data_IF_622035423479
#
_entry.id   IF_622035423479
#
_cell.length_a   1.000
_cell.length_b   1.000
_cell.length_c   1.000
_cell.angle_alpha   90.00
_cell.angle_beta   90.00
_cell.angle_gamma   90.00
#
_symmetry.space_group_name_H-M   'P 1'
#
loop_
_entity.id
_entity.type
_entity.pdbx_description
1 polymer ?
#
# COMPACT_ATOMS: atom_id res chain seq x y z
N UNK A 1 5.85 24.56 16.69
CA UNK A 1 4.67 24.32 15.94
C UNK A 1 4.63 25.24 14.87
N UNK A 2 5.21 26.45 15.20
CA UNK A 2 5.09 27.26 14.24
C UNK A 2 5.94 27.23 13.04
N UNK A 3 7.55 26.45 13.12
CA UNK A 3 8.16 26.74 12.06
C UNK A 3 8.16 25.47 11.59
N UNK A 4 7.00 24.54 11.98
CA UNK A 4 6.49 23.15 10.74
C UNK A 4 5.67 23.50 10.30
N UNK A 5 4.51 24.90 10.24
CA UNK A 5 3.59 25.34 9.86
C UNK A 5 3.75 25.88 8.51
N UNK A 6 4.98 26.59 8.69
CA UNK A 6 5.99 27.63 7.45
C UNK A 6 6.38 26.83 6.58
N UNK A 7 6.92 25.88 7.09
CA UNK A 7 7.61 24.81 5.85
C UNK A 7 6.91 24.03 5.18
N UNK A 8 5.80 23.58 6.02
CA UNK A 8 4.22 23.04 4.95
C UNK A 8 3.92 23.48 3.85
N UNK A 9 3.59 25.04 4.39
CA UNK A 9 3.31 26.02 3.50
C UNK A 9 4.26 26.72 2.25
N UNK A 10 4.95 26.50 2.68
CA UNK A 10 6.51 26.92 1.73
C UNK A 10 6.58 25.81 0.39
N UNK A 11 6.23 24.82 0.91
CA UNK A 11 6.42 23.60 -0.05
C UNK A 11 5.49 23.20 -0.76
N UNK A 12 4.18 23.88 -0.09
CA UNK A 12 2.51 24.00 -0.83
C UNK A 12 2.83 24.55 -1.95
N UNK A 13 3.26 26.14 -1.57
CA UNK A 13 3.51 27.24 -2.72
C UNK A 13 4.56 26.89 -3.91
N UNK A 14 5.65 26.08 -3.59
CA UNK A 14 6.71 25.75 -4.03
C UNK A 14 6.33 24.97 -5.09
N UNK A 15 5.18 24.23 -4.59
CA UNK A 15 5.30 22.39 -6.01
C UNK A 15 3.68 22.37 -6.54
N UNK A 16 2.88 23.52 -6.03
CA UNK A 16 1.43 23.40 -6.17
C UNK A 16 1.23 23.35 -7.81
N UNK A 17 1.97 23.64 -8.40
CA UNK A 17 1.59 23.52 -10.13
C UNK A 17 1.92 22.25 -10.50
N UNK A 18 2.62 21.56 -10.08
CA UNK A 18 2.99 19.99 -9.95
C UNK A 18 1.80 19.17 -9.46
N UNK A 19 1.54 19.21 -8.14
CA UNK A 19 -0.08 18.90 -7.84
C UNK A 19 -1.10 18.87 -8.66
N UNK A 20 -1.14 20.48 -9.40
CA UNK A 20 -2.81 20.38 -9.89
C UNK A 20 -1.99 19.83 -11.22
N UNK A 21 -0.78 19.38 -11.92
CA UNK A 21 -0.89 19.04 -12.74
C UNK A 21 -0.96 17.32 -12.73
N UNK A 22 -0.43 16.57 -12.53
CA UNK A 22 -0.85 15.25 -11.94
C UNK A 22 -2.39 15.34 -11.03
N UNK A 23 -2.92 16.05 -10.28
CA UNK A 23 -4.30 16.13 -10.16
C UNK A 23 -5.01 16.30 -11.71
N UNK A 24 -4.89 16.95 -12.70
CA UNK A 24 -5.84 17.11 -14.20
C UNK A 24 -5.15 16.05 -14.77
N UNK A 25 -3.69 15.62 -14.63
CA UNK A 25 -3.53 14.55 -15.77
C UNK A 25 -3.72 12.76 -15.00
N UNK A 26 -3.83 12.66 -13.37
CA UNK A 26 -3.89 11.83 -13.03
C UNK A 26 -5.31 11.47 -12.86
N UNK A 27 -6.26 12.10 -12.18
CA UNK A 27 -8.25 11.64 -12.34
C UNK A 27 -8.03 11.20 -13.03
N UNK A 28 -8.26 11.98 -14.29
CA UNK A 28 -9.02 11.43 -15.50
C UNK A 28 -9.00 9.72 -16.35
N UNK A 29 -8.18 9.58 -16.18
CA UNK A 29 -7.49 7.56 -16.16
C UNK A 29 -8.44 7.42 -14.93
N UNK A 30 -8.19 7.38 -13.76
CA UNK A 30 -8.37 6.89 -12.50
C UNK A 30 -9.86 6.79 -12.46
N UNK A 31 -10.43 7.55 -13.00
CA UNK A 31 -12.29 7.81 -13.32
C UNK A 31 -12.90 6.71 -14.72
N UNK A 32 -12.01 6.95 -15.35
CA UNK A 32 -12.23 6.34 -16.82
C UNK A 32 -12.08 4.70 -16.30
N UNK A 33 -10.40 4.59 -16.23
CA UNK A 33 -10.11 2.80 -15.85
C UNK A 33 -10.99 2.84 -14.37
N UNK A 34 -11.63 2.86 -13.69
CA UNK A 34 -11.88 2.71 -12.21
C UNK A 34 -12.11 1.28 -12.20
N UNK A 35 -12.22 0.53 -12.80
CA UNK A 35 -12.14 -1.20 -13.16
C UNK A 35 -11.23 -2.17 -12.94
N UNK A 36 -10.16 -0.93 -13.35
CA UNK A 36 -8.72 -1.88 -13.44
C UNK A 36 -7.93 -0.63 -12.49
N UNK A 37 -8.03 -0.12 -12.08
CA UNK A 37 -7.28 1.29 -11.13
C UNK A 37 -7.78 0.63 -9.61
N UNK A 38 -8.82 0.40 -9.53
CA UNK A 38 -8.91 0.17 -8.26
C UNK A 38 -8.53 -1.15 -7.59
N UNK A 39 -8.52 -2.37 -8.38
CA UNK A 39 -7.58 -3.45 -8.00
C UNK A 39 -6.08 -3.47 -8.21
N UNK A 40 -5.52 -2.45 -9.28
CA UNK A 40 -4.68 -2.45 -9.00
C UNK A 40 -3.70 -1.15 -7.93
N UNK A 41 -4.34 -0.54 -7.36
CA UNK A 41 -4.51 0.27 -6.09
C UNK A 41 -4.12 -1.03 -4.76
N UNK A 42 -5.28 -1.60 -4.83
CA UNK A 42 -5.11 -2.57 -3.65
C UNK A 42 -4.17 -3.50 -3.90
N UNK A 43 -3.63 -4.20 -4.94
CA UNK A 43 -2.45 -4.72 -4.91
C UNK A 43 -1.51 -4.09 -4.28
N UNK A 44 -1.58 -2.73 -5.69
CA UNK A 44 0.37 -1.36 -4.72
C UNK A 44 0.03 -1.78 -3.05
N UNK A 45 -0.94 -1.49 -2.75
CA UNK A 45 -0.95 -1.05 -1.01
C UNK A 45 -0.59 -2.53 -0.71
N UNK A 46 -1.11 -3.33 -0.68
CA UNK A 46 -1.07 -4.89 -0.33
C UNK A 46 0.46 -5.28 -0.27
N UNK A 47 1.12 -4.82 -1.78
CA UNK A 47 2.27 -5.01 -1.66
C UNK A 47 3.44 -4.31 -1.23
N UNK A 48 2.95 -3.05 -1.14
CA UNK A 48 3.69 -1.71 -0.32
C UNK A 48 3.80 -2.23 1.43
N UNK A 49 2.69 -2.87 1.78
CA UNK A 49 2.33 -3.30 3.68
C UNK A 49 3.28 -4.66 3.58
N UNK A 50 3.55 -5.86 2.63
CA UNK A 50 4.06 -6.82 2.99
C UNK A 50 5.47 -6.62 2.61
N UNK A 51 6.32 -5.40 1.87
CA UNK A 51 7.61 -4.73 1.44
C UNK A 51 8.15 -4.42 2.54
N UNK A 52 7.14 -3.38 3.59
CA UNK A 52 7.50 -2.62 4.65
C UNK A 52 7.53 -3.76 5.80
N UNK A 53 6.78 -4.93 5.70
CA UNK A 53 7.04 -6.09 6.43
C UNK A 53 8.18 -6.54 6.84
N UNK A 54 8.95 -6.88 5.42
CA UNK A 54 9.82 -7.74 4.77
C UNK A 54 10.85 -6.66 5.51
N UNK A 55 10.64 -5.51 4.95
CA UNK A 55 12.13 -4.43 5.60
C UNK A 55 12.36 -4.29 7.34
N UNK A 56 11.14 -4.16 7.61
CA UNK A 56 11.33 -4.06 8.96
C UNK A 56 11.77 -5.50 9.91
N UNK A 57 11.28 -6.86 9.02
CA UNK A 57 11.33 -8.02 9.33
C UNK A 57 13.23 -8.04 9.56
N UNK A 58 13.77 -7.75 8.17
CA UNK A 58 15.13 -7.93 7.71
C UNK A 58 15.82 -6.87 8.81
N UNK A 59 15.57 -5.48 8.63
CA UNK A 59 15.96 -4.73 9.51
C UNK A 59 16.14 -5.43 11.07
N UNK A 60 15.39 -5.81 11.64
CA UNK A 60 15.28 -5.97 12.67
C UNK A 60 16.47 -7.39 13.29
N UNK A 61 16.52 -8.63 12.31
CA UNK A 61 17.37 -9.56 12.24
C UNK A 61 18.40 -8.43 12.51
N UNK A 62 18.66 -8.11 11.21
CA UNK A 62 20.20 -7.53 11.47
C UNK A 62 20.58 -6.23 12.70
N UNK A 63 19.56 -6.00 13.38
CA UNK A 63 19.69 -5.63 14.57
C UNK A 63 19.85 -6.17 15.68
N UNK A 64 19.51 -7.41 15.85
CA UNK A 64 19.76 -8.88 16.73
C UNK A 64 20.69 -9.25 16.16
N UNK A 65 21.54 -9.43 14.95
CA UNK A 65 23.07 -10.17 14.52
C UNK A 65 23.97 -9.19 15.01
N UNK A 66 23.80 -7.78 14.59
CA UNK A 66 24.80 -6.45 15.39
C UNK A 66 24.55 -6.57 17.07
N UNK A 67 23.47 -6.80 17.89
CA UNK A 67 23.71 -7.03 18.56
C UNK A 67 24.56 -8.31 19.57
N UNK A 68 23.96 -9.53 18.85
CA UNK A 68 24.84 -10.76 19.29
C UNK A 68 26.09 -10.59 18.85
N UNK A 69 26.65 -10.03 17.92
CA UNK A 69 28.01 -9.80 17.63
C UNK A 69 29.22 -8.94 19.04
N UNK A 70 27.93 -8.01 19.34
CA UNK A 70 28.50 -6.70 20.54
C UNK A 70 28.34 -7.60 21.77
N UNK A 71 27.74 -8.94 21.96
CA UNK A 71 27.56 -9.32 22.81
C UNK A 71 28.93 -10.23 23.09
N UNK A 72 29.13 -11.29 22.26
CA UNK A 72 29.98 -12.41 22.29
C UNK A 72 31.26 -11.87 21.39
N UNK A 73 31.45 -10.75 21.57
CA UNK A 73 33.23 -10.03 21.22
C UNK A 73 33.64 -9.99 22.40
N UNK A 74 34.95 -10.69 22.81
CA UNK A 74 35.73 -11.09 24.08
C UNK A 74 36.76 -9.85 24.26
N UNK A 75 36.22 -8.98 23.47
CA UNK A 75 37.31 -7.85 23.37
C UNK A 75 37.06 -6.86 24.11
N UNK A 76 38.01 -6.06 24.78
CA UNK A 76 37.76 -5.11 25.60
C UNK A 76 37.17 -3.48 25.22
N UNK A 77 37.85 -3.38 24.04
CA UNK A 77 37.33 -2.19 22.86
C UNK A 77 36.37 -2.72 21.84
N UNK A 78 35.22 -2.84 22.18
CA UNK A 78 33.49 -3.22 21.56
C UNK A 78 33.71 -2.23 20.47
N UNK A 79 34.23 -2.04 19.40
CA UNK A 79 34.22 -1.35 18.16
C UNK A 79 32.88 -1.42 17.86
N UNK A 80 31.78 -0.42 17.65
CA UNK A 80 30.37 -0.91 17.22
C UNK A 80 30.40 -1.04 15.74
N UNK A 81 29.74 -2.38 15.74
CA UNK A 81 30.08 -2.42 14.21
C UNK A 81 29.27 -1.65 12.84
N UNK A 82 29.88 -1.18 12.32
CA UNK A 82 29.09 0.38 11.34
C UNK A 82 28.24 -0.51 10.08
N UNK A 83 28.00 -2.09 10.29
CA UNK A 83 27.11 -2.58 9.02
C UNK A 83 25.57 -2.38 9.91
N UNK A 84 24.44 -1.59 9.19
CA UNK A 84 23.25 -2.00 9.79
C UNK A 84 22.59 -0.84 8.55
N UNK A 85 21.10 -1.25 8.59
CA UNK A 85 20.04 -1.25 7.73
C UNK A 85 19.63 0.14 7.93
N UNK A 86 19.17 1.39 7.16
CA UNK A 86 18.70 2.51 7.64
C UNK A 86 16.92 1.86 7.56
N UNK A 87 16.50 2.08 8.89
CA UNK A 87 14.75 1.74 8.93
C UNK A 87 13.69 2.77 8.07
N UNK A 88 14.21 3.81 8.26
CA UNK A 88 13.79 5.34 7.92
C UNK A 88 13.71 5.60 6.28
N UNK A 89 14.48 4.95 5.62
CA UNK A 89 14.68 5.73 4.12
C UNK A 89 14.72 4.24 3.37
N UNK A 90 13.99 3.67 2.98
CA UNK A 90 13.80 2.41 2.41
C UNK A 90 14.41 2.51 1.00
N UNK A 91 15.60 1.83 0.92
CA UNK A 91 16.37 1.50 -0.38
C UNK A 91 17.60 2.79 -0.79
N UNK A 92 17.30 3.17 0.05
CA UNK A 92 18.64 4.02 0.32
C UNK A 92 20.00 3.02 0.21
N UNK A 93 20.12 2.65 -0.96
CA UNK A 93 21.90 2.02 -1.45
C UNK A 93 23.07 2.77 -1.04
N UNK A 94 23.33 4.21 -0.64
CA UNK A 94 24.13 4.63 0.08
C UNK A 94 24.35 4.15 1.51
N UNK A 95 23.10 4.07 2.29
CA UNK A 95 23.28 4.28 3.70
C UNK A 95 22.92 2.17 3.96
N UNK A 96 23.32 1.78 3.01
CA UNK A 96 23.38 -0.09 3.17
C UNK A 96 24.78 -0.33 3.27
N UNK A 97 25.27 -0.90 4.72
CA UNK A 97 26.49 -1.23 5.16
C UNK A 97 26.47 -2.43 5.72
N UNK A 98 26.92 -3.58 4.87
CA UNK A 98 27.57 -3.93 3.33
C UNK A 98 26.11 -3.61 2.18
N UNK A 99 26.38 -3.40 1.52
CA UNK A 99 25.53 -3.07 -0.16
C UNK A 99 24.61 -4.54 -0.19
N UNK A 100 25.60 -5.36 -0.25
CA UNK A 100 24.87 -6.79 -0.19
C UNK A 100 23.67 -7.16 0.14
N UNK A 101 22.83 -6.36 1.21
CA UNK A 101 22.00 -6.57 1.77
C UNK A 101 21.06 -5.51 1.65
N UNK A 102 21.04 -5.10 0.81
CA UNK A 102 20.09 -4.12 0.18
C UNK A 102 19.78 -5.11 -0.81
N UNK A 103 20.69 -5.68 -2.09
CA UNK A 103 20.33 -6.39 -3.33
C UNK A 103 19.67 -7.52 -2.81
N UNK A 104 20.05 -8.44 -1.30
CA UNK A 104 19.03 -8.83 -1.14
C UNK A 104 17.75 -8.74 -0.72
N UNK A 105 17.21 -7.81 -0.16
CA UNK A 105 16.15 -7.12 0.00
C UNK A 105 15.39 -6.88 -1.32
N UNK A 106 15.76 -6.39 -2.49
CA UNK A 106 15.32 -5.85 -3.36
C UNK A 106 14.91 -7.26 -4.17
N UNK A 107 15.56 -8.45 -3.93
CA UNK A 107 15.31 -9.79 -4.84
C UNK A 107 14.30 -10.07 -3.69
N UNK A 108 14.01 -10.05 -2.63
CA UNK A 108 12.72 -10.78 -1.72
C UNK A 108 11.93 -9.91 -2.03
N UNK A 109 12.21 -8.66 -2.10
CA UNK A 109 10.67 -7.39 -2.40
C UNK A 109 10.14 -7.70 -3.52
N UNK A 110 11.29 -8.37 -4.86
CA UNK A 110 10.95 -8.76 -5.75
C UNK A 110 9.89 -10.14 -6.17
N UNK A 111 10.37 -11.02 -5.17
CA UNK A 111 9.67 -12.53 -4.60
C UNK A 111 8.40 -12.42 -4.27
N UNK A 112 8.11 -11.15 -3.02
CA UNK A 112 6.91 -10.98 -2.70
C UNK A 112 6.09 -10.28 -3.92
N UNK A 113 6.56 -9.55 -4.46
CA UNK A 113 5.44 -8.96 -5.79
C UNK A 113 4.86 -9.91 -6.80
N UNK A 114 6.23 -10.91 -7.02
CA UNK A 114 5.99 -11.97 -8.14
C UNK A 114 4.70 -13.14 -7.13
N UNK A 115 4.73 -13.24 -6.16
CA UNK A 115 3.86 -13.87 -5.24
C UNK A 115 2.40 -13.56 -4.90
N UNK A 116 2.32 -12.78 -4.72
CA UNK A 116 1.32 -11.57 -4.37
C UNK A 116 0.63 -11.80 -6.38
N UNK A 117 1.38 -11.47 -7.28
CA UNK A 117 0.92 -11.58 -8.57
C UNK A 117 0.14 -12.84 -8.55
N UNK A 118 1.11 -14.24 -8.16
CA UNK A 118 0.47 -15.35 -8.86
C UNK A 118 -0.50 -16.12 -7.90
N UNK A 119 -0.56 -16.06 -6.55
CA UNK A 119 -1.22 -16.20 -5.49
C UNK A 119 -2.41 -15.65 -5.54
N UNK A 120 -2.78 -14.35 -5.43
CA UNK A 120 -3.99 -13.71 -6.05
C UNK A 120 -4.11 -12.95 -7.31
N UNK A 121 -4.64 -13.57 -8.16
CA UNK A 121 -4.76 -13.12 -9.27
C UNK A 121 -6.13 -11.79 -8.95
N UNK A 122 -5.75 -10.79 -9.87
CA UNK A 122 -6.90 -9.58 -10.08
C UNK A 122 -8.26 -10.16 -10.02
N UNK A 123 -9.37 -10.33 -9.10
CA UNK A 123 -10.36 -10.67 -9.66
C UNK A 123 -11.54 -8.93 -10.03
N UNK A 124 -11.33 -9.03 -10.85
CA UNK A 124 -12.51 -7.92 -11.72
C UNK A 124 -13.55 -8.17 -10.97
N UNK A 125 -14.44 -7.33 -10.37
CA UNK A 125 -15.10 -6.62 -10.01
C UNK A 125 -16.46 -7.43 -10.99
N UNK A 126 -17.00 -8.48 -10.86
CA UNK A 126 -18.04 -9.19 -11.81
C UNK A 126 -19.11 -8.13 -11.40
N UNK A 127 -19.65 -7.23 -12.69
CA UNK A 127 -20.89 -6.22 -12.26
C UNK A 127 -21.89 -6.84 -11.89
N UNK A 128 -22.39 -6.55 -10.93
CA UNK A 128 -23.76 -7.63 -10.48
C UNK A 128 -24.86 -6.92 -11.33
N UNK A 129 -25.48 -7.90 -11.94
CA UNK A 129 -26.52 -7.04 -12.74
C UNK A 129 -27.49 -6.62 -11.93
N UNK A 130 -28.44 -5.44 -12.31
CA UNK A 130 -29.10 -4.46 -11.60
C UNK A 130 -30.18 -5.16 -11.55
N UNK A 131 -30.71 -5.86 -10.12
CA UNK A 131 -31.97 -6.68 -9.54
C UNK A 131 -33.04 -5.54 -10.68
N UNK A 132 -33.73 -6.53 -11.23
CA UNK A 132 -35.15 -6.07 -11.72
C UNK A 132 -35.68 -5.04 -10.46
N UNK A 133 -36.48 -4.06 -10.74
CA UNK A 133 -37.26 -3.63 -9.99
C UNK A 133 -38.31 -4.25 -9.27
N UNK A 134 -39.19 -4.03 -8.60
CA UNK A 134 -39.83 -4.86 -7.85
C UNK A 134 -40.86 -4.65 -8.42
N UNK A 135 -41.80 -5.57 -9.45
CA UNK A 135 -43.04 -4.93 -9.77
C UNK A 135 -43.93 -4.78 -9.20
N UNK A 136 -44.58 -3.68 -8.98
CA UNK A 136 -45.42 -2.86 -8.32
C UNK A 136 -46.47 -3.54 -8.44
N UNK A 137 -47.25 -4.49 -7.80
CA UNK A 137 -48.64 -5.26 -7.30
C UNK A 137 -49.30 -4.43 -7.38
N UNK A 138 -49.88 -3.48 -8.64
CA UNK A 138 -51.51 -2.52 -8.85
C UNK A 138 -52.62 -4.11 -8.30
N UNK A 139 -52.58 -3.43 -6.85
CA UNK A 139 -53.72 -4.03 -6.24
C UNK A 139 -54.74 -3.28 -6.67
N UNK A 140 -55.74 -3.82 -7.70
CA UNK A 140 -56.79 -2.83 -8.46
C UNK A 140 -58.04 -3.60 -7.18
N UNK A 141 -58.25 -2.76 -6.82
CA UNK A 141 -59.59 -2.87 -5.97
C UNK A 141 -61.02 -3.57 -6.64
N UNK A 142 -61.00 -4.80 -6.55
CA UNK A 142 -62.13 -4.74 -6.90
C UNK A 142 -63.38 -5.12 -5.73
N UNK A 143 -63.83 -4.86 -5.18
CA UNK A 143 -64.73 -5.10 -3.90
C UNK A 143 -65.70 -5.33 -4.81
N UNK A 144 -66.27 -6.23 -4.70
CA UNK A 144 -68.28 -6.77 -4.90
C UNK A 144 -68.63 -7.52 -4.12
N UNK A 145 -69.48 -6.61 -3.40
CA UNK A 145 -70.50 -7.49 -2.42
C UNK A 145 -71.29 -7.71 -3.26
N UNK A 146 -71.37 -9.43 -3.25
CA UNK A 146 -72.56 -10.01 -3.72
C UNK A 146 -72.79 -10.81 -2.08
N UNK A 147 -74.14 -10.97 -1.61
CA UNK A 147 -75.06 -10.60 -1.96
C UNK A 147 -76.02 -11.63 -0.86
N UNK A 148 -76.64 -11.54 0.31
CA UNK A 148 -77.84 -12.39 1.06
C UNK A 148 -78.58 -13.15 0.16
N UNK A 149 -78.21 -14.64 0.24
CA UNK A 149 -79.60 -15.63 0.28
C UNK A 149 -79.21 -16.62 1.51
#
# INVERSE_FOLDING_TARGET
MENIMAQVVQHFQEHYRIYIVVLVCGLPPIIIFRRYSVPLLTYSIESAVYVAILHGVIGFVVFLARRFKLASSMDLNKVDPEWGTPMLRFWAFEQYNPRWIAGFELVLAAVIVFLVFRYRPMQTQKHKARKAPPKKKTGVGSGTMVGRR
#
